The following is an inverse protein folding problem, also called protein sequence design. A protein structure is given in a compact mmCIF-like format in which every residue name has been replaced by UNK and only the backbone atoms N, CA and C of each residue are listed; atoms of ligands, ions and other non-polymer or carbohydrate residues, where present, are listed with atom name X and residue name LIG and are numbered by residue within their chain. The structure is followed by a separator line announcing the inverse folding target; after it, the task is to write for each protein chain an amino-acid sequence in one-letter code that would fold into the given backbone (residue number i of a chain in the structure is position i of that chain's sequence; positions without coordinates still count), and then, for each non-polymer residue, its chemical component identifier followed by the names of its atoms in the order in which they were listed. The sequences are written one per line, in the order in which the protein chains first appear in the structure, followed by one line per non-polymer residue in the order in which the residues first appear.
data_IF_673938685298
#
_entry.id   IF_673938685298
#
_cell.length_a   1.000
_cell.length_b   1.000
_cell.length_c   1.000
_cell.angle_alpha   90.00
_cell.angle_beta   90.00
_cell.angle_gamma   90.00
#
_symmetry.space_group_name_H-M   'P 1'
#
loop_
_entity.id
_entity.type
_entity.pdbx_description
1 polymer ?
#
# COMPACT_ATOMS: atom_id res chain seq x y z
N UNK A 1 6.06 -23.01 17.76
CA UNK A 1 7.64 -22.27 18.14
C UNK A 1 7.92 -22.76 16.85
N UNK A 2 8.86 -21.15 16.77
CA UNK A 2 9.62 -21.85 15.21
C UNK A 2 11.38 -22.34 15.93
N UNK A 3 11.34 -23.70 15.47
CA UNK A 3 12.11 -24.17 15.41
C UNK A 3 13.33 -23.99 14.35
N UNK A 4 14.77 -24.29 14.79
CA UNK A 4 15.66 -23.55 13.94
C UNK A 4 15.93 -23.87 12.70
N UNK A 5 15.05 -25.88 12.32
CA UNK A 5 15.02 -26.67 11.34
C UNK A 5 13.84 -25.73 10.33
N UNK A 6 12.75 -25.36 10.77
CA UNK A 6 11.81 -24.28 9.87
C UNK A 6 12.32 -23.29 9.60
N UNK A 7 13.03 -22.89 10.38
CA UNK A 7 13.90 -21.55 9.96
C UNK A 7 14.65 -21.63 9.02
N UNK A 8 15.69 -22.78 8.75
CA UNK A 8 16.52 -22.87 8.15
C UNK A 8 15.38 -23.96 6.39
N UNK A 9 14.64 -24.09 6.59
CA UNK A 9 13.76 -24.55 5.47
C UNK A 9 12.63 -23.17 4.89
N UNK A 10 12.58 -22.60 5.87
CA UNK A 10 12.39 -21.24 4.95
C UNK A 10 13.47 -20.12 4.36
N UNK A 11 14.63 -20.07 5.13
CA UNK A 11 15.60 -19.55 4.58
C UNK A 11 16.32 -20.33 2.97
N UNK A 12 16.09 -21.60 3.20
CA UNK A 12 16.39 -22.04 1.48
C UNK A 12 15.54 -21.68 0.50
N UNK A 13 14.31 -21.14 0.66
CA UNK A 13 13.38 -20.75 -0.52
C UNK A 13 14.29 -19.32 -0.66
N UNK A 14 15.26 -18.64 -0.30
CA UNK A 14 15.36 -17.41 -1.04
C UNK A 14 16.63 -17.47 -1.24
N UNK A 15 17.34 -17.48 -2.64
CA UNK A 15 18.25 -17.41 -3.18
C UNK A 15 19.43 -16.61 -3.06
N UNK A 16 19.32 -15.26 -2.65
CA UNK A 16 19.76 -14.59 -1.84
C UNK A 16 20.31 -14.69 -0.68
N UNK A 17 19.78 -15.33 -0.18
CA UNK A 17 20.40 -15.74 1.38
C UNK A 17 21.91 -16.94 0.99
N UNK A 18 21.87 -17.68 -0.46
CA UNK A 18 23.32 -18.36 -0.50
C UNK A 18 24.52 -16.92 -0.34
N UNK A 19 24.23 -15.92 -0.97
CA UNK A 19 25.16 -15.11 -1.32
C UNK A 19 26.38 -15.07 -0.01
N UNK A 20 27.23 -14.87 -0.85
CA UNK A 20 28.48 -14.63 -0.02
C UNK A 20 29.41 -13.21 -0.49
N UNK A 21 29.80 -12.41 0.87
CA UNK A 21 30.86 -11.35 0.35
C UNK A 21 32.37 -11.21 1.40
N UNK A 22 32.74 -11.22 0.88
CA UNK A 22 34.51 -11.39 1.32
C UNK A 22 34.60 -12.57 2.26
N UNK A 23 34.09 -13.60 1.66
CA UNK A 23 34.00 -15.28 2.12
C UNK A 23 33.35 -15.45 3.12
N UNK A 24 32.43 -14.37 3.54
CA UNK A 24 31.25 -14.51 4.57
C UNK A 24 29.93 -14.87 4.18
N UNK A 25 29.36 -15.28 4.72
CA UNK A 25 27.69 -15.44 4.55
C UNK A 25 26.82 -14.26 4.96
N UNK A 26 26.49 -13.53 3.40
CA UNK A 26 24.81 -12.52 3.78
C UNK A 26 24.62 -12.51 5.18
N UNK A 27 24.00 -11.34 5.33
CA UNK A 27 23.66 -11.35 6.63
C UNK A 27 22.79 -10.06 6.15
N UNK A 28 21.00 -10.38 5.93
CA UNK A 28 20.70 -8.64 5.06
C UNK A 28 19.67 -8.31 6.62
N UNK A 29 20.29 -6.96 7.33
CA UNK A 29 19.37 -6.90 8.03
C UNK A 29 19.30 -5.16 7.83
N UNK A 30 18.63 -5.47 6.90
CA UNK A 30 17.90 -4.14 6.07
C UNK A 30 16.37 -4.59 5.34
N UNK A 31 15.65 -5.28 6.06
CA UNK A 31 14.43 -5.30 5.75
C UNK A 31 13.93 -4.10 5.78
N UNK A 32 13.60 -3.18 6.20
CA UNK A 32 12.53 -1.76 6.42
C UNK A 32 13.24 -1.07 4.78
N UNK A 33 13.93 -1.03 4.52
CA UNK A 33 14.29 -1.29 2.81
C UNK A 33 14.16 -1.72 1.87
N UNK A 34 13.57 -3.21 2.02
CA UNK A 34 13.20 -4.12 1.08
C UNK A 34 13.67 -5.77 1.70
N UNK A 35 12.67 -6.65 0.96
CA UNK A 35 12.81 -7.67 1.32
C UNK A 35 13.79 -8.45 0.18
N UNK A 36 14.49 -9.12 0.31
CA UNK A 36 14.99 -10.53 -0.37
C UNK A 36 13.65 -11.46 -0.71
N UNK A 37 13.91 -12.26 -1.94
CA UNK A 37 11.81 -12.63 -2.37
C UNK A 37 12.36 -14.04 -3.23
N UNK A 38 11.47 -15.33 -2.61
CA UNK A 38 11.31 -16.24 -2.25
C UNK A 38 11.30 -16.59 -3.76
N UNK A 39 12.20 -17.96 -4.22
CA UNK A 39 12.15 -18.44 -5.18
C UNK A 39 10.55 -18.81 -6.30
N UNK A 40 10.08 -18.66 -5.54
CA UNK A 40 8.45 -19.35 -6.00
C UNK A 40 8.17 -17.52 -6.58
N UNK A 41 8.22 -16.29 -6.37
CA UNK A 41 8.43 -15.20 -6.39
C UNK A 41 9.22 -14.51 -7.67
N UNK A 42 9.72 -15.41 -7.91
CA UNK A 42 11.29 -15.03 -9.16
C UNK A 42 10.53 -16.11 -10.27
N UNK A 43 10.54 -17.47 -9.77
CA UNK A 43 9.64 -18.14 -11.47
C UNK A 43 8.20 -17.59 -11.53
N UNK A 44 7.53 -16.45 -11.03
CA UNK A 44 6.30 -16.80 -11.56
C UNK A 44 6.41 -15.45 -12.32
N UNK A 45 7.46 -14.31 -11.72
CA UNK A 45 7.49 -13.32 -13.25
C UNK A 45 8.25 -13.76 -14.18
N UNK A 46 9.35 -15.30 -14.22
CA UNK A 46 9.78 -15.07 -15.35
C UNK A 46 8.59 -16.19 -16.06
N UNK A 47 7.84 -16.86 -15.51
CA UNK A 47 7.05 -17.77 -16.07
C UNK A 47 5.87 -16.64 -16.77
N UNK A 48 5.53 -15.56 -16.17
CA UNK A 48 4.53 -14.76 -16.64
C UNK A 48 5.33 -14.67 -18.07
N UNK A 49 6.81 -13.79 -18.16
CA UNK A 49 7.18 -13.23 -18.94
C UNK A 49 7.62 -14.36 -20.14
N UNK A 50 7.62 -15.37 -19.86
CA UNK A 50 8.19 -16.43 -20.79
C UNK A 50 7.14 -17.14 -21.36
N UNK A 51 5.75 -17.03 -21.17
CA UNK A 51 4.45 -18.01 -21.62
C UNK A 51 3.25 -17.63 -21.80
N UNK A 52 3.15 -15.89 -21.26
CA UNK A 52 1.63 -14.91 -20.48
C UNK A 52 1.65 -13.88 -21.30
N UNK A 53 2.75 -13.36 -21.37
CA UNK A 53 3.08 -11.77 -21.75
C UNK A 53 2.40 -11.45 -23.14
N UNK A 54 1.29 -10.55 -22.22
CA UNK A 54 0.25 -9.92 -23.59
C UNK A 54 -0.07 -8.12 -22.31
N UNK A 55 -0.81 -7.66 -23.37
CA UNK A 55 -1.63 -6.88 -23.23
C UNK A 55 -3.17 -7.15 -22.63
N UNK A 56 -3.87 -6.54 -21.45
CA UNK A 56 -5.14 -7.03 -21.29
C UNK A 56 -6.17 -6.97 -22.05
N UNK A 57 -7.38 -7.52 -22.43
CA UNK A 57 -8.58 -7.45 -23.19
C UNK A 57 -8.98 -7.64 -24.73
N UNK A 58 -7.72 -8.57 -24.63
CA UNK A 58 -7.55 -8.90 -26.24
C UNK A 58 -8.17 -10.53 -26.34
N UNK A 59 -9.05 -10.76 -27.57
CA UNK A 59 -9.44 -11.80 -27.66
C UNK A 59 -8.55 -13.38 -27.62
N UNK A 60 -7.49 -13.21 -27.88
CA UNK A 60 -6.20 -14.13 -28.34
C UNK A 60 -6.03 -14.67 -26.58
N UNK A 61 -5.25 -15.88 -26.42
CA UNK A 61 -5.03 -16.85 -25.60
C UNK A 61 -4.16 -16.08 -24.66
N UNK A 62 -3.07 -15.70 -24.33
CA UNK A 62 -2.21 -15.00 -23.77
C UNK A 62 -2.90 -13.58 -23.11
N UNK A 63 -3.75 -13.31 -23.84
CA UNK A 63 -4.27 -11.79 -23.49
C UNK A 63 -5.30 -12.36 -22.08
N UNK A 64 -6.25 -13.41 -22.63
CA UNK A 64 -7.22 -14.02 -22.16
C UNK A 64 -6.60 -14.40 -20.54
N UNK A 65 -4.72 -15.14 -20.73
CA UNK A 65 -4.76 -15.64 -19.50
C UNK A 65 -3.78 -14.40 -18.64
N UNK A 66 -3.08 -13.62 -19.25
CA UNK A 66 -3.31 -12.12 -18.57
C UNK A 66 -4.67 -11.53 -17.75
N UNK A 67 -5.36 -11.70 -17.93
CA UNK A 67 -6.57 -10.99 -17.18
C UNK A 67 -7.02 -11.71 -16.18
N UNK A 68 -6.86 -13.40 -16.37
CA UNK A 68 -7.08 -14.28 -15.40
C UNK A 68 -6.08 -14.36 -14.20
N UNK A 69 -4.85 -14.20 -15.08
CA UNK A 69 -3.78 -13.68 -13.62
C UNK A 69 -4.15 -12.43 -13.00
N UNK A 70 -4.43 -11.46 -13.65
CA UNK A 70 -4.51 -9.69 -12.88
C UNK A 70 -5.97 -10.17 -11.79
N UNK A 71 -6.84 -10.54 -12.34
CA UNK A 71 -7.88 -10.97 -11.67
C UNK A 71 -7.64 -11.89 -10.18
N UNK A 72 -6.81 -13.10 -10.52
CA UNK A 72 -6.34 -13.86 -9.67
C UNK A 72 -5.39 -12.85 -8.43
N UNK A 73 -4.25 -11.68 -9.08
CA UNK A 73 -3.91 -11.25 -8.21
C UNK A 73 -5.05 -9.89 -6.91
N UNK A 74 -6.18 -9.13 -8.03
CA UNK A 74 -6.74 -8.51 -6.99
C UNK A 74 -7.26 -9.12 -5.91
N UNK A 75 -7.61 -10.65 -6.18
CA UNK A 75 -8.40 -11.82 -4.85
C UNK A 75 -7.22 -11.75 -4.25
N UNK A 76 -5.98 -12.12 -4.48
CA UNK A 76 -4.88 -12.54 -3.16
C UNK A 76 -4.72 -11.23 -2.35
N UNK A 77 -4.57 -10.09 -3.03
CA UNK A 77 -4.30 -8.82 -2.28
C UNK A 77 -6.05 -8.44 -1.55
N UNK A 78 -7.27 -8.76 -1.93
CA UNK A 78 -7.74 -8.44 -1.05
C UNK A 78 -8.26 -9.26 0.11
N UNK A 79 -7.38 -10.37 -0.35
CA UNK A 79 -7.53 -11.45 0.91
C UNK A 79 -6.62 -11.18 2.28
N UNK A 80 -5.33 -10.59 1.72
CA UNK A 80 -4.22 -10.28 2.51
C UNK A 80 -4.96 -8.65 3.13
N UNK A 81 -5.71 -8.15 2.67
CA UNK A 81 -5.91 -6.78 3.14
C UNK A 81 -7.30 -6.66 3.74
N UNK A 82 -7.51 -8.18 3.63
CA UNK A 82 -9.04 -8.32 4.67
C UNK A 82 -10.37 -7.39 4.09
N UNK A 83 -10.28 -7.13 2.45
CA UNK A 83 -11.32 -6.29 1.63
C UNK A 83 -12.27 -7.70 1.04
N UNK A 84 -13.53 -7.20 1.61
CA UNK A 84 -14.59 -8.13 0.86
C UNK A 84 -14.80 -8.14 -1.02
N UNK A 85 -14.40 -7.27 -1.45
CA UNK A 85 -14.53 -6.90 -3.13
C UNK A 85 -13.06 -6.65 -4.00
N UNK A 86 -12.47 -7.44 -4.64
CA UNK A 86 -10.89 -7.39 -5.59
C UNK A 86 -10.61 -6.30 -6.18
N UNK A 87 -12.03 -5.87 -6.39
CA UNK A 87 -12.74 -4.27 -7.57
C UNK A 87 -11.42 -3.14 -6.85
N UNK A 88 -12.28 -3.44 -5.01
CA UNK A 88 -11.54 -2.39 -4.37
C UNK A 88 -10.05 -2.15 -4.44
N UNK A 89 -9.33 -2.84 -4.85
CA UNK A 89 -7.64 -2.66 -5.09
C UNK A 89 -7.07 -2.89 -6.08
N UNK A 90 -5.92 -1.87 -6.05
CA UNK A 90 -5.21 -1.58 -7.47
C UNK A 90 -4.00 -1.34 -7.19
N UNK A 91 -3.03 -1.67 -8.15
CA UNK A 91 -1.60 -1.70 -8.58
C UNK A 91 -1.32 -0.65 -8.88
N UNK A 92 -0.22 -0.35 -9.13
CA UNK A 92 0.87 1.15 -9.62
C UNK A 92 2.35 0.51 -9.14
N UNK A 93 2.75 1.79 -9.75
CA UNK A 93 4.58 1.35 -9.59
C UNK A 93 5.09 0.76 -8.23
N UNK A 94 4.61 2.05 -7.30
CA UNK A 94 5.05 1.44 -5.86
C UNK A 94 4.17 2.77 -5.06
N UNK A 95 3.81 2.90 -3.54
CA UNK A 95 3.12 3.08 -2.78
C UNK A 95 2.93 4.70 -3.14
N UNK A 96 3.98 5.44 -3.56
CA UNK A 96 4.11 7.08 -3.46
C UNK A 96 3.54 7.24 -4.96
N UNK A 97 3.61 6.84 -5.69
CA UNK A 97 3.06 7.33 -6.60
C UNK A 97 1.71 7.23 -7.14
N UNK A 98 0.83 6.38 -6.61
CA UNK A 98 -0.18 5.78 -5.74
C UNK A 98 -1.14 7.00 -4.96
N UNK A 99 -0.04 7.29 -3.92
CA UNK A 99 -0.97 8.37 -3.22
C UNK A 99 -0.46 9.70 -3.78
N UNK A 100 -0.18 10.34 -4.67
CA UNK A 100 -0.49 11.21 -5.56
C UNK A 100 -0.89 11.22 -6.65
N UNK A 101 -1.59 10.24 -6.86
CA UNK A 101 -2.34 10.21 -7.48
C UNK A 101 -3.83 10.47 -6.84
N UNK A 102 -3.64 9.69 -5.67
CA UNK A 102 -5.10 9.85 -5.22
C UNK A 102 -5.23 10.92 -3.80
N UNK A 103 -3.96 11.98 -4.18
CA UNK A 103 -3.91 12.55 -3.25
C UNK A 103 -4.96 14.24 -3.74
N UNK A 104 -3.92 14.11 -4.98
CA UNK A 104 -4.79 14.71 -6.20
C UNK A 104 -6.46 14.48 -6.61
N UNK A 105 -7.16 13.78 -6.71
CA UNK A 105 -8.63 13.40 -6.48
C UNK A 105 -9.32 13.56 -5.52
N UNK A 106 -8.53 13.14 -4.26
CA UNK A 106 -9.02 13.41 -2.88
C UNK A 106 -9.58 15.11 -2.48
N UNK A 107 -8.45 16.09 -3.15
CA UNK A 107 -8.29 17.50 -3.12
C UNK A 107 -9.21 18.34 -3.78
N UNK A 108 -9.83 17.58 -5.04
CA UNK A 108 -10.63 18.18 -6.12
C UNK A 108 -12.46 18.27 -4.88
N UNK A 109 -12.20 17.25 -3.64
CA UNK A 109 -13.18 17.62 -2.32
C UNK A 109 -13.17 18.69 -1.50
N UNK A 110 -11.50 19.39 -1.55
CA UNK A 110 -11.64 20.52 -0.78
C UNK A 110 -11.61 21.70 -0.97
N UNK A 111 -11.77 22.30 -0.40
CA UNK A 111 -11.64 24.51 -0.32
C UNK A 111 -11.08 25.17 0.99
N UNK A 112 -10.89 25.96 0.48
CA UNK A 112 -10.15 26.97 1.27
C UNK A 112 -10.97 27.23 2.53
N UNK A 113 -9.88 26.83 3.85
CA UNK A 113 -10.43 26.61 5.26
C UNK A 113 -11.12 25.59 5.67
N UNK A 114 -10.56 24.55 4.96
CA UNK A 114 -10.64 23.19 5.27
C UNK A 114 -9.50 23.21 6.04
N UNK A 115 -8.90 21.55 6.59
CA UNK A 115 -7.41 21.27 7.39
C UNK A 115 -7.65 19.85 6.89
N UNK A 116 -6.13 20.00 6.77
CA UNK A 116 -5.36 17.74 6.83
C UNK A 116 -5.13 17.84 7.89
N UNK A 117 -5.02 16.72 8.62
CA UNK A 117 -3.58 16.24 9.26
C UNK A 117 -2.93 15.08 8.85
N UNK A 118 -1.82 15.56 8.87
CA UNK A 118 -0.17 14.25 8.51
C UNK A 118 0.22 14.07 9.87
N UNK A 119 1.22 13.32 10.05
CA UNK A 119 2.08 12.98 10.84
C UNK A 119 3.53 13.41 10.68
N UNK A 120 4.41 13.72 12.05
CA UNK A 120 5.78 13.62 12.11
C UNK A 120 6.33 12.15 12.45
N UNK A 121 5.80 11.23 12.22
CA UNK A 121 6.47 9.94 12.43
C UNK A 121 6.54 9.25 11.39
N UNK A 122 5.33 9.66 9.96
CA UNK A 122 5.20 8.67 8.64
C UNK A 122 5.82 9.08 7.74
N UNK A 123 6.82 7.85 6.82
CA UNK A 123 7.57 8.18 5.68
C UNK A 123 6.69 9.36 4.44
N UNK A 124 7.57 9.87 4.16
CA UNK A 124 7.55 11.59 3.57
C UNK A 124 6.27 10.99 2.60
N UNK A 125 5.99 9.76 1.78
CA UNK A 125 5.95 8.83 0.73
C UNK A 125 4.29 9.16 1.52
N UNK A 126 4.47 9.27 2.85
CA UNK A 126 2.55 9.48 3.48
C UNK A 126 2.51 11.07 4.09
N UNK A 127 3.22 11.72 3.89
CA UNK A 127 3.02 13.26 3.90
C UNK A 127 2.92 13.99 3.19
N UNK A 128 4.75 14.44 2.26
CA UNK A 128 4.52 14.80 0.77
C UNK A 128 3.60 15.20 -0.05
N UNK A 129 2.85 13.94 -0.50
CA UNK A 129 1.63 13.92 -1.57
C UNK A 129 0.29 14.26 -1.16
N UNK A 130 0.25 14.83 0.48
CA UNK A 130 -0.77 15.36 1.07
C UNK A 130 -0.71 16.97 0.86
N UNK A 131 0.51 17.02 1.54
CA UNK A 131 0.96 18.31 1.74
C UNK A 131 0.71 19.13 0.07
N UNK A 132 1.15 18.74 -0.47
CA UNK A 132 1.52 19.62 -1.90
C UNK A 132 -0.27 19.52 -2.97
N UNK A 133 -0.98 18.49 -2.53
CA UNK A 133 -2.38 18.08 -2.92
C UNK A 133 -3.27 19.97 -2.06
N UNK A 134 -2.39 19.75 -0.67
CA UNK A 134 -3.29 20.57 0.16
C UNK A 134 -2.95 22.35 -0.28
N UNK A 135 -1.78 22.04 -0.36
CA UNK A 135 -1.32 23.77 -0.80
C UNK A 135 -2.26 23.83 -2.25
N UNK A 136 -2.28 22.99 -3.23
CA UNK A 136 -3.05 23.19 -4.60
C UNK A 136 -4.55 23.66 -4.13
N UNK A 137 -5.21 23.00 -3.29
CA UNK A 137 -6.29 23.38 -2.43
C UNK A 137 -6.39 24.47 -1.91
N UNK A 138 -5.03 25.34 -1.75
CA UNK A 138 -5.20 26.03 -0.18
C UNK A 138 -6.06 25.90 0.87
N UNK A 139 -5.39 24.56 1.21
CA UNK A 139 -6.03 23.91 2.10
C UNK A 139 -4.90 23.98 3.93
N UNK A 140 -5.13 24.29 4.83
CA UNK A 140 -4.42 23.85 5.66
C UNK A 140 -3.81 22.55 6.37
N UNK A 141 -2.31 22.19 6.74
CA UNK A 141 -1.78 21.18 7.14
C UNK A 141 -1.27 21.26 8.19
N UNK A 142 -1.98 20.41 8.82
CA UNK A 142 -1.69 19.91 10.91
C UNK A 142 -0.85 18.95 11.33
N UNK A 143 0.36 18.82 11.73
CA UNK A 143 0.77 18.11 11.95
C UNK A 143 1.03 17.30 13.11
N UNK A 144 0.64 16.15 12.92
CA UNK A 144 0.45 15.94 15.05
C UNK A 144 2.11 15.04 15.01
N UNK A 145 2.40 15.23 16.42
CA UNK A 145 4.09 15.26 16.80
C UNK A 145 3.90 13.72 17.47
N UNK A 146 5.26 13.57 17.43
CA UNK A 146 5.65 12.53 18.47
C UNK A 146 6.24 12.78 19.91
N UNK A 147 6.14 11.42 20.53
CA UNK A 147 6.68 11.81 21.97
C UNK A 147 8.37 11.18 21.95
N UNK A 148 9.33 13.08 22.18
CA UNK A 148 10.82 12.00 21.70
C UNK A 148 11.43 11.25 22.46
N UNK A 149 10.54 11.10 23.36
CA UNK A 149 11.91 10.03 24.58
C UNK A 149 11.36 8.27 23.77
N UNK A 150 10.17 8.22 23.41
CA UNK A 150 10.31 7.05 22.79
C UNK A 150 10.24 6.99 21.25
N UNK A 151 9.97 8.17 20.60
CA UNK A 151 9.88 7.99 18.80
C UNK A 151 8.89 7.27 18.50
N UNK A 152 7.44 7.22 20.07
CA UNK A 152 5.76 6.67 19.05
C UNK A 152 5.06 8.08 18.86
N UNK A 153 3.88 7.95 18.43
CA UNK A 153 2.81 8.95 17.67
C UNK A 153 2.53 9.61 19.05
N UNK A 154 2.19 11.11 18.91
CA UNK A 154 1.59 11.81 20.23
C UNK A 154 0.18 11.45 19.99
N UNK A 155 -0.38 10.80 20.30
CA UNK A 155 -2.11 10.07 19.61
C UNK A 155 -2.74 11.52 20.62
N UNK A 156 -2.96 12.01 21.81
CA UNK A 156 -3.37 12.80 22.33
C UNK A 156 -3.42 13.74 21.69
N UNK A 157 -2.37 14.44 21.06
CA UNK A 157 -2.21 15.66 20.39
C UNK A 157 -2.73 15.33 18.94
N UNK A 158 -2.36 14.37 18.11
CA UNK A 158 -3.42 13.94 17.15
C UNK A 158 -4.68 14.19 17.19
N UNK A 159 -5.38 14.14 18.15
CA UNK A 159 -6.92 13.67 18.74
C UNK A 159 -6.86 15.58 19.28
N UNK A 160 -6.07 16.33 19.45
CA UNK A 160 -6.50 17.73 19.59
C UNK A 160 -6.81 18.52 18.37
N UNK A 161 -5.98 17.88 17.54
CA UNK A 161 -6.19 18.77 16.36
C UNK A 161 -7.41 18.51 15.38
N UNK A 162 -8.37 17.41 15.90
CA UNK A 162 -9.54 17.30 14.92
C UNK A 162 -10.39 18.57 15.23
N UNK A 163 -11.09 18.39 14.53
CA UNK A 163 -11.97 19.45 14.40
C UNK A 163 -12.96 19.27 13.18
N UNK A 164 -14.38 19.89 13.18
CA UNK A 164 -15.15 20.20 12.33
C UNK A 164 -14.78 20.61 10.66
N UNK A 165 -13.53 20.80 10.36
CA UNK A 165 -12.77 21.34 9.04
C UNK A 165 -11.96 20.52 8.92
N UNK A 166 -11.37 19.39 9.53
CA UNK A 166 -10.73 18.32 9.06
C UNK A 166 -11.39 17.64 8.08
N UNK A 167 -11.30 17.13 6.64
CA UNK A 167 -11.27 16.58 5.75
C UNK A 167 -10.55 15.34 5.84
N UNK A 168 -9.20 14.95 6.34
CA UNK A 168 -8.79 13.94 5.99
C UNK A 168 -7.58 13.78 6.86
N UNK A 169 -7.04 12.37 7.59
CA UNK A 169 -6.29 12.36 8.47
C UNK A 169 -5.57 11.30 7.57
N UNK A 170 -4.28 11.39 7.41
CA UNK A 170 -3.09 10.42 7.00
C UNK A 170 -1.96 9.98 8.00
N UNK A 171 -2.18 8.50 8.40
CA UNK A 171 -1.23 8.01 8.83
C UNK A 171 -0.52 6.44 9.00
N UNK A 172 0.44 6.30 8.85
CA UNK A 172 0.87 4.86 8.98
C UNK A 172 0.59 4.02 10.11
N UNK A 173 0.35 2.89 9.40
CA UNK A 173 -0.26 1.73 10.62
C UNK A 173 1.13 1.69 11.81
N UNK A 174 2.42 1.41 11.09
CA UNK A 174 3.68 1.33 11.48
C UNK A 174 4.45 1.64 11.47
N UNK A 175 5.48 2.71 12.20
CA UNK A 175 6.79 3.93 11.49
C UNK A 175 7.51 2.79 10.61
N UNK A 176 8.44 3.07 9.83
CA UNK A 176 9.56 2.91 9.15
C UNK A 176 10.53 3.00 10.06
N UNK A 177 10.91 4.04 10.95
CA UNK A 177 12.49 3.99 11.82
C UNK A 177 12.19 3.64 12.78
N UNK A 178 11.11 3.87 13.83
CA UNK A 178 11.06 3.49 15.40
C UNK A 178 10.31 2.19 14.96
N UNK A 179 9.96 1.48 14.24
CA UNK A 179 8.77 0.26 14.27
C UNK A 179 7.56 0.21 15.69
N UNK A 180 7.45 1.71 15.71
CA UNK A 180 5.71 2.13 16.48
C UNK A 180 4.44 1.60 15.51
N UNK A 181 3.69 1.13 16.39
CA UNK A 181 2.37 0.51 15.78
C UNK A 181 1.83 1.65 16.46
N UNK A 182 0.74 1.94 15.43
CA UNK A 182 0.00 2.95 15.82
C UNK A 182 -1.62 2.29 15.92
N UNK A 183 -2.69 3.23 17.07
CA UNK A 183 -3.82 2.73 17.12
C UNK A 183 -4.84 3.23 16.02
N UNK A 184 -4.52 2.74 14.58
CA UNK A 184 -5.24 2.90 13.58
C UNK A 184 -6.75 3.05 13.63
N UNK A 185 -7.45 1.93 14.09
CA UNK A 185 -8.94 1.64 14.41
C UNK A 185 -9.15 3.04 15.33
N UNK A 186 -8.53 3.16 16.67
CA UNK A 186 -9.03 4.76 17.44
C UNK A 186 -9.07 5.78 16.56
N UNK A 187 -7.67 5.93 15.52
CA UNK A 187 -7.77 7.32 15.00
C UNK A 187 -9.09 6.66 13.64
N UNK A 188 -9.03 5.88 13.06
CA UNK A 188 -10.22 6.07 12.07
C UNK A 188 -11.27 6.77 12.84
N UNK A 189 -11.83 6.02 14.62
CA UNK A 189 -13.56 6.53 14.90
C UNK A 189 -13.37 7.95 15.25
N UNK A 190 -12.05 8.83 15.75
CA UNK A 190 -12.60 10.08 15.81
C UNK A 190 -11.70 10.59 14.63
N UNK A 191 -11.35 10.50 13.67
CA UNK A 191 -11.28 10.93 12.27
C UNK A 191 -12.90 11.06 11.52
N UNK A 192 -13.96 9.62 11.45
CA UNK A 192 -15.14 9.69 11.13
C UNK A 192 -16.16 10.38 11.98
N UNK A 193 -16.11 10.37 13.50
CA UNK A 193 -16.69 11.56 14.10
C UNK A 193 -16.59 12.96 13.95
N UNK A 194 -15.66 13.57 13.34
CA UNK A 194 -15.86 14.64 12.53
C UNK A 194 -16.37 14.73 10.97
N UNK A 195 -16.04 13.69 10.53
CA UNK A 195 -16.52 13.84 8.97
C UNK A 195 -15.43 13.93 8.42
N UNK A 196 -13.95 13.82 9.12
CA UNK A 196 -12.75 13.37 8.25
C UNK A 196 -12.85 11.54 7.70
N UNK A 197 -11.86 11.89 5.92
CA UNK A 197 -11.65 10.57 5.67
C UNK A 197 -10.20 10.05 6.53
N UNK A 198 -10.30 8.85 6.62
CA UNK A 198 -8.90 8.16 6.94
C UNK A 198 -7.81 7.25 6.06
N UNK A 199 -6.52 7.87 5.58
CA UNK A 199 -5.39 7.06 5.07
C UNK A 199 -4.54 6.23 5.02
N UNK A 200 -3.90 5.30 5.36
CA UNK A 200 -3.32 4.34 6.06
C UNK A 200 -2.65 4.08 5.33
N UNK A 201 -1.13 4.75 5.67
CA UNK A 201 0.65 3.65 5.46
C UNK A 201 0.42 2.36 5.94
N UNK A 202 0.47 1.36 5.80
CA UNK A 202 0.61 -0.37 5.87
C UNK A 202 1.94 -0.49 5.51
N UNK A 203 2.77 0.06 4.64
CA UNK A 203 4.31 -0.47 4.03
C UNK A 203 5.15 -1.16 5.16
N UNK A 204 4.88 -1.02 6.10
CA UNK A 204 5.92 -1.09 7.46
C UNK A 204 5.32 -2.28 8.40
N UNK A 205 3.68 -2.00 7.88
CA UNK A 205 2.78 -2.83 8.96
C UNK A 205 2.65 -4.04 8.20
N UNK A 206 2.06 -4.50 7.04
CA UNK A 206 1.99 -5.52 5.98
C UNK A 206 2.85 -6.86 6.29
N UNK A 207 4.32 -6.49 6.41
CA UNK A 207 5.29 -7.66 6.50
C UNK A 207 4.81 -8.05 8.06
N UNK A 208 4.65 -7.80 8.79
CA UNK A 208 4.31 -8.48 10.24
C UNK A 208 3.20 -8.33 11.45
N UNK A 209 1.94 -8.12 10.88
CA UNK A 209 0.85 -8.31 11.07
C UNK A 209 -0.45 -8.11 10.09
N UNK A 210 -1.41 -8.96 10.37
CA UNK A 210 -2.81 -9.09 9.55
C UNK A 210 -3.35 -7.63 9.73
N UNK A 211 -3.78 -7.35 8.05
CA UNK A 211 -4.56 -6.11 7.88
C UNK A 211 -6.23 -6.70 7.79
N UNK A 212 -6.87 -6.12 8.56
CA UNK A 212 -8.29 -6.06 8.09
C UNK A 212 -8.97 -4.71 7.74
N UNK A 213 -9.13 -4.02 6.52
CA UNK A 213 -9.42 -2.91 6.28
C UNK A 213 -11.27 -2.69 6.56
N UNK A 214 -11.66 -3.50 6.66
CA UNK A 214 -13.13 -3.60 7.88
C UNK A 214 -12.83 -3.18 8.92
N UNK A 215 -12.05 -4.07 10.00
CA UNK A 215 -11.33 -3.72 11.34
C UNK A 215 -10.97 -2.32 11.58
N UNK A 216 -10.32 -2.11 10.59
CA UNK A 216 -9.61 -1.01 10.76
C UNK A 216 -10.42 0.27 10.84
N UNK A 217 -10.94 0.08 9.47
CA UNK A 217 -12.14 1.29 9.51
C UNK A 217 -11.72 2.31 8.74
N UNK A 218 -10.65 2.35 7.65
CA UNK A 218 -10.01 3.26 7.02
C UNK A 218 -10.98 3.14 6.06
N UNK A 219 -10.69 4.39 5.20
CA UNK A 219 -11.20 4.86 4.06
C UNK A 219 -10.58 4.82 2.83
N UNK A 220 -9.25 4.92 2.81
CA UNK A 220 -7.56 3.96 2.02
C UNK A 220 -6.84 3.57 2.79
N UNK A 221 -5.88 2.36 2.29
CA UNK A 221 -5.17 1.88 2.50
C UNK A 221 -4.00 1.38 1.56
N UNK A 222 -2.74 1.72 1.52
CA UNK A 222 -1.37 1.55 1.09
C UNK A 222 -0.43 0.77 1.76
N UNK A 223 0.06 0.01 0.53
CA UNK A 223 1.47 -1.00 1.21
C UNK A 223 2.20 -1.34 -0.50
N UNK A 224 3.03 -1.89 0.18
CA UNK A 224 4.36 -2.12 -1.41
C UNK A 224 5.07 -3.48 -1.13
N UNK A 225 4.57 -4.56 -2.38
CA UNK A 225 5.33 -5.53 -2.31
C UNK A 225 6.70 -5.91 -1.75
N UNK A 226 7.56 -5.13 -2.18
CA UNK A 226 8.95 -5.43 -1.79
C UNK A 226 9.53 -5.47 -0.51
N UNK A 227 8.34 -5.12 0.84
CA UNK A 227 8.47 -4.77 2.06
C UNK A 227 8.25 -6.37 2.44
N UNK A 228 7.63 -7.02 1.22
CA UNK A 228 7.14 -8.47 2.48
C UNK A 228 7.11 -9.36 0.99
N UNK A 229 8.23 -9.56 0.54
CA UNK A 229 8.93 -11.04 -0.36
C UNK A 229 8.60 -10.52 -1.93
N UNK A 230 7.66 -9.94 -2.25
CA UNK A 230 7.41 -9.25 -3.51
C UNK A 230 8.12 -8.83 -4.40
N UNK A 231 8.05 -8.05 -5.88
CA UNK A 231 8.93 -7.08 -6.34
C UNK A 231 8.40 -5.56 -6.22
N UNK A 232 9.21 -4.78 -6.65
CA UNK A 232 8.91 -3.73 -6.71
C UNK A 232 7.31 -3.28 -7.49
N UNK A 233 6.11 -3.23 -6.38
CA UNK A 233 4.48 -2.94 -7.25
C UNK A 233 3.82 -1.90 -5.49
N UNK A 234 3.80 -1.23 -5.90
CA UNK A 234 2.42 -0.26 -4.88
C UNK A 234 1.35 -1.02 -5.48
N UNK A 235 0.68 -1.14 -3.68
CA UNK A 235 -1.02 -1.86 -3.74
C UNK A 235 -1.67 -0.70 -2.45
N UNK A 236 -3.20 -0.57 -3.58
CA UNK A 236 -3.35 0.61 -2.58
C UNK A 236 -5.16 -0.14 -2.50
N UNK A 237 -5.92 -0.25 -1.44
CA UNK A 237 -7.19 -0.48 -1.29
C UNK A 237 -7.99 0.89 -1.46
N UNK A 238 -9.23 1.21 -1.38
CA UNK A 238 -10.56 2.16 -1.01
C UNK A 238 -11.42 1.61 -1.10
N UNK A 239 -12.37 2.11 -0.36
CA UNK A 239 -13.86 2.19 0.04
C UNK A 239 -14.41 2.38 -1.79
N UNK A 240 -15.30 1.42 -1.86
CA UNK A 240 -15.76 1.52 -3.59
C UNK A 240 -16.57 2.71 -3.76
N UNK A 241 -17.65 3.12 -2.75
CA UNK A 241 -17.72 4.83 -2.87
C UNK A 241 -17.29 5.73 -3.26
N UNK A 242 -16.40 5.87 -2.68
CA UNK A 242 -14.75 6.92 -2.90
C UNK A 242 -14.42 6.42 -4.12
N UNK A 243 -13.88 5.17 -4.50
CA UNK A 243 -12.96 4.80 -5.38
C UNK A 243 -14.23 5.49 -6.54
N UNK A 244 -15.44 5.40 -6.75
CA UNK A 244 -16.14 5.36 -7.67
C UNK A 244 -16.75 6.64 -7.70
N UNK A 245 -16.15 7.39 -7.11
CA UNK A 245 -17.12 9.02 -7.01
C UNK A 245 -15.84 9.68 -7.06
N UNK A 246 -14.70 9.98 -6.55
CA UNK A 246 -13.47 10.78 -7.15
C UNK A 246 -12.91 10.34 -8.66
N UNK A 247 -12.52 11.90 -9.16
CA UNK A 247 -11.94 11.80 -10.44
C UNK A 247 -10.47 11.05 -10.37
N UNK A 248 -10.44 9.99 -10.89
CA UNK A 248 -9.23 9.44 -11.35
C UNK A 248 -8.38 9.35 -12.74
N UNK A 249 -7.10 10.12 -12.10
CA UNK A 249 -5.78 10.47 -13.18
C UNK A 249 -5.60 9.65 -13.96
N UNK A 250 -6.25 8.85 -15.25
CA UNK A 250 -5.68 7.70 -15.80
C UNK A 250 -5.89 8.47 -17.29
N UNK A 251 -5.56 7.47 -18.14
CA UNK A 251 -5.04 7.97 -19.74
C UNK A 251 -7.26 7.10 -20.48
N UNK A 252 -7.46 7.53 -21.29
CA UNK A 252 -8.93 7.61 -21.84
C UNK A 252 -9.06 6.17 -22.12
N UNK A 253 -7.98 5.17 -22.40
CA UNK A 253 -8.11 3.80 -22.69
C UNK A 253 -8.16 2.85 -21.77
N UNK A 254 -7.98 3.30 -20.57
CA UNK A 254 -8.09 2.64 -19.12
C UNK A 254 -9.45 2.39 -18.78
N UNK A 255 -10.13 1.42 -18.10
CA UNK A 255 -11.45 1.21 -17.73
C UNK A 255 -11.86 2.48 -17.09
N UNK A 256 -13.54 2.41 -16.86
CA UNK A 256 -14.49 3.38 -15.87
C UNK A 256 -14.76 2.89 -14.64
N UNK A 257 -14.59 1.40 -15.27
CA UNK A 257 -15.04 0.67 -13.66
C UNK A 257 -13.72 0.54 -13.17
N UNK A 258 -13.84 -0.09 -11.36
CA UNK A 258 -13.23 -0.63 -10.78
C UNK A 258 -12.62 -1.65 -11.34
N UNK A 259 -11.37 -2.21 -10.78
CA UNK A 259 -10.03 -1.90 -10.25
C UNK A 259 -9.60 -0.69 -11.45
N UNK A 260 -9.45 -0.98 -12.71
CA UNK A 260 -8.72 -0.24 -13.77
C UNK A 260 -9.21 0.95 -13.94
N UNK A 261 -10.02 1.96 -13.83
CA UNK A 261 -10.32 3.19 -13.19
C UNK A 261 -9.33 3.58 -12.49
N UNK A 262 -8.66 3.04 -11.67
CA UNK A 262 -7.37 3.90 -10.76
C UNK A 262 -5.89 2.94 -11.09
N UNK A 263 -6.12 2.37 -12.23
CA UNK A 263 -5.00 1.93 -13.01
C UNK A 263 -4.46 2.71 -14.12
N UNK A 264 -3.52 3.43 -14.17
CA UNK A 264 -3.80 5.00 -15.11
C UNK A 264 -2.67 4.45 -16.62
N UNK A 265 -2.66 3.26 -17.04
CA UNK A 265 -2.74 2.37 -18.15
C UNK A 265 -2.44 1.13 -18.04
N UNK A 266 -1.81 0.88 -19.14
CA UNK A 266 -1.33 -0.60 -18.88
C UNK A 266 -0.10 -0.80 -18.27
N UNK A 267 -0.33 -1.88 -16.87
CA UNK A 267 0.89 -1.95 -15.88
C UNK A 267 1.76 -3.23 -15.99
N UNK A 268 2.93 -3.18 -14.98
CA UNK A 268 3.63 -4.12 -14.96
C UNK A 268 2.87 -5.29 -14.85
N UNK A 269 2.43 -6.33 -15.59
CA UNK A 269 1.56 -7.32 -15.12
C UNK A 269 2.97 -8.60 -14.70
N UNK A 270 3.94 -8.37 -15.08
CA UNK A 270 4.82 -9.20 -14.28
C UNK A 270 5.26 -8.96 -12.94
N UNK A 271 5.42 -7.78 -12.51
CA UNK A 271 5.83 -7.81 -11.13
C UNK A 271 4.20 -8.24 -10.60
N UNK A 272 3.14 -7.70 -10.86
CA UNK A 272 1.95 -8.11 -10.64
C UNK A 272 1.69 -9.47 -9.79
N UNK A 273 2.27 -9.99 -11.45
CA UNK A 273 2.25 -11.43 -10.73
C UNK A 273 3.10 -12.42 -10.07
N UNK A 274 4.16 -11.69 -9.80
CA UNK A 274 4.97 -11.74 -8.76
C UNK A 274 4.88 -11.78 -7.41
N UNK A 275 4.00 -10.35 -7.27
CA UNK A 275 3.50 -9.97 -5.78
C UNK A 275 2.25 -11.06 -5.64
N UNK A 276 1.66 -11.26 -6.48
CA UNK A 276 0.25 -12.16 -5.70
C UNK A 276 1.10 -13.39 -5.35
N UNK A 277 1.58 -14.10 -6.53
CA UNK A 277 2.83 -15.13 -5.55
C UNK A 277 3.60 -14.94 -4.55
N UNK A 278 3.99 -13.70 -3.99
CA UNK A 278 4.57 -12.87 -3.04
C UNK A 278 3.30 -13.02 -1.48
N UNK A 279 2.37 -13.20 -2.52
CA UNK A 279 1.13 -12.63 -0.70
C UNK A 279 0.73 -14.54 -0.71
N UNK A 280 0.42 -15.28 -1.82
CA UNK A 280 0.59 -16.90 -1.54
C UNK A 280 1.61 -17.43 -0.97
N UNK A 281 2.85 -17.13 -0.84
CA UNK A 281 3.86 -17.58 0.16
C UNK A 281 3.79 -17.06 1.60
N UNK A 282 2.82 -16.05 1.82
CA UNK A 282 2.66 -15.53 3.44
C UNK A 282 1.64 -16.55 4.16
#
# INVERSE_FOLDING_TARGET
MLTLEFVQSLRQQFPALARRQNDQPAVYLDGPAGTQVPRRVIDAIADYLSHRNANHGGLFATSRESDAMLDEAHRAFADLLGADDPDCVYFGPNMTTLTFALSRAVATTWRPGDEIIVTRLDHDANVTPWVLAARDAEVEVRFAEIHREDCTLDVDHLRSLLNERTRLVAVGAASNSSGSINPIREIASWAHAVGAWMFVDAVHYAPHALIDVAEIGCDFLACSAYKFFGPHVGVMWGRRELLESLPAYKLRPAPNELPGRWMTGTQSHETIAGAAEAVNYL
#
